data_IF_733761413703
#
_entry.id   IF_733761413703
#
_cell.length_a   1.000
_cell.length_b   1.000
_cell.length_c   1.000
_cell.angle_alpha   90.00
_cell.angle_beta   90.00
_cell.angle_gamma   90.00
#
_symmetry.space_group_name_H-M   'P 1'
#
loop_
_entity.id
_entity.type
_entity.pdbx_description
1 polymer ?
#
# COMPACT_ATOMS: atom_id res chain seq x y z
N UNK A 1 55.03 -33.39 -2.67
CA UNK A 1 53.83 -32.24 -1.50
C UNK A 1 53.03 -31.51 -3.10
N UNK A 2 52.30 -32.21 -3.03
CA UNK A 2 50.74 -31.26 -3.65
C UNK A 2 49.76 -31.07 -3.67
N UNK A 3 49.14 -31.80 -2.58
CA UNK A 3 47.95 -31.83 -2.13
C UNK A 3 47.45 -30.15 -1.57
N UNK A 4 48.31 -29.15 -0.56
CA UNK A 4 48.15 -28.20 -0.29
C UNK A 4 47.20 -26.95 -1.37
N UNK A 5 48.51 -27.10 -2.70
CA UNK A 5 47.57 -26.11 -3.44
C UNK A 5 46.14 -25.96 -4.01
N UNK A 6 45.70 -27.36 -4.11
CA UNK A 6 44.13 -27.48 -4.46
C UNK A 6 42.98 -26.70 -3.52
N UNK A 7 43.64 -27.46 -2.15
CA UNK A 7 42.30 -26.72 -0.88
C UNK A 7 42.50 -25.39 -1.02
N UNK A 8 43.42 -24.62 -1.28
CA UNK A 8 43.92 -22.96 -1.22
C UNK A 8 42.40 -22.39 -2.20
N UNK A 9 42.79 -22.93 -3.70
CA UNK A 9 41.40 -22.42 -4.56
C UNK A 9 40.11 -22.86 -3.82
N UNK A 10 39.93 -24.22 -3.66
CA UNK A 10 38.82 -24.07 -3.01
C UNK A 10 37.74 -23.19 -2.35
N UNK A 11 39.07 -23.01 -1.30
CA UNK A 11 38.18 -22.04 0.01
C UNK A 11 38.66 -20.69 -0.63
N UNK A 12 39.17 -20.03 -1.46
CA UNK A 12 39.17 -18.68 -2.07
C UNK A 12 37.77 -18.58 -2.97
N UNK A 13 37.23 -20.09 -3.83
CA UNK A 13 36.19 -20.15 -4.23
C UNK A 13 35.18 -19.97 -3.64
N UNK A 14 35.11 -20.51 -2.55
CA UNK A 14 33.54 -20.49 -1.50
C UNK A 14 33.49 -19.25 -1.06
N UNK A 15 34.48 -19.22 -0.78
CA UNK A 15 34.34 -17.13 -0.21
C UNK A 15 34.12 -16.27 -0.83
N UNK A 16 34.73 -16.46 -2.16
CA UNK A 16 34.10 -15.63 -3.56
C UNK A 16 32.91 -15.81 -3.61
N UNK A 17 31.82 -17.06 -4.24
CA UNK A 17 30.89 -17.73 -4.31
C UNK A 17 30.37 -16.25 -2.64
N UNK A 18 30.36 -17.32 -1.95
CA UNK A 18 29.34 -16.45 -0.61
C UNK A 18 29.60 -14.96 -0.48
N UNK A 19 30.64 -14.29 -0.51
CA UNK A 19 30.55 -13.12 -0.53
C UNK A 19 29.57 -12.34 -1.91
N UNK A 20 29.51 -12.67 -2.87
CA UNK A 20 29.14 -12.24 -4.37
C UNK A 20 27.58 -12.82 -3.77
N UNK A 21 26.97 -13.90 -3.35
CA UNK A 21 25.81 -14.19 -2.89
C UNK A 21 25.27 -12.98 -1.92
N UNK A 22 25.87 -12.89 -0.96
CA UNK A 22 25.84 -11.70 0.24
C UNK A 22 26.08 -10.42 -0.27
N UNK A 23 26.60 -9.67 -0.81
CA UNK A 23 26.43 -8.75 -1.75
C UNK A 23 25.10 -8.79 -2.51
N UNK A 24 25.08 -9.03 -3.31
CA UNK A 24 23.57 -9.57 -4.01
C UNK A 24 22.47 -9.11 -3.27
N UNK A 25 22.51 -10.00 -1.69
CA UNK A 25 21.23 -10.33 -1.32
C UNK A 25 21.10 -8.77 -0.68
N UNK A 26 22.07 -8.11 -0.21
CA UNK A 26 22.54 -7.17 0.69
C UNK A 26 21.95 -5.53 -0.26
N UNK A 27 22.37 -5.66 -1.72
CA UNK A 27 22.20 -5.21 -2.87
C UNK A 27 19.99 -5.21 -2.62
N UNK A 28 20.03 -6.55 -2.66
CA UNK A 28 18.18 -6.71 -3.22
C UNK A 28 17.81 -6.09 -2.01
N UNK A 29 17.94 -6.06 -0.64
CA UNK A 29 17.80 -5.67 0.79
C UNK A 29 17.46 -4.43 0.41
N UNK A 30 18.47 -3.61 0.11
CA UNK A 30 18.68 -2.32 -0.10
C UNK A 30 17.95 -1.51 -1.07
N UNK A 31 17.80 -2.39 -2.55
CA UNK A 31 16.99 -1.99 -3.44
C UNK A 31 15.24 -1.92 -2.81
N UNK A 32 15.42 -2.88 -2.12
CA UNK A 32 13.94 -3.13 -1.67
C UNK A 32 13.45 -2.66 -0.79
N UNK A 33 14.39 -1.96 0.22
CA UNK A 33 13.93 -0.80 1.06
C UNK A 33 13.85 0.63 0.20
N UNK A 34 13.16 0.26 -0.95
CA UNK A 34 12.60 1.26 -1.32
C UNK A 34 11.90 2.34 -0.62
N UNK A 35 12.24 3.60 -0.06
CA UNK A 35 11.21 4.17 0.43
C UNK A 35 9.67 4.07 0.15
N UNK A 36 8.87 3.24 1.73
CA UNK A 36 7.21 3.20 1.07
C UNK A 36 7.02 4.28 0.24
N UNK A 37 6.87 5.24 0.88
CA UNK A 37 6.54 6.59 0.05
C UNK A 37 6.50 6.97 -1.44
N UNK A 38 7.12 6.02 -2.25
CA UNK A 38 7.63 5.81 -3.75
C UNK A 38 6.60 5.29 -4.31
N UNK A 39 5.46 4.16 -3.26
CA UNK A 39 4.58 3.63 -4.04
C UNK A 39 3.20 4.08 -3.55
N UNK A 40 3.19 5.51 -2.75
CA UNK A 40 2.33 6.56 -2.21
C UNK A 40 2.01 7.37 -3.52
N UNK A 41 2.59 7.63 -4.63
CA UNK A 41 2.46 8.95 -5.38
C UNK A 41 1.58 8.67 -6.45
N UNK A 42 1.76 7.64 -7.11
CA UNK A 42 1.26 6.70 -8.19
C UNK A 42 -0.10 7.14 -8.25
N UNK A 43 -0.76 8.18 -9.51
CA UNK A 43 -2.09 8.71 -9.29
C UNK A 43 -2.49 7.43 -10.73
N UNK A 44 -2.94 6.42 -9.96
CA UNK A 44 -3.52 5.28 -10.97
C UNK A 44 -4.65 5.76 -11.63
N UNK A 45 -4.96 5.92 -13.06
CA UNK A 45 -6.13 6.13 -13.40
C UNK A 45 -6.43 4.94 -13.57
N UNK A 46 -7.36 4.54 -12.74
CA UNK A 46 -8.19 3.57 -12.96
C UNK A 46 -8.89 3.18 -14.08
N UNK A 47 -9.05 2.17 -14.93
CA UNK A 47 -10.51 2.41 -16.02
C UNK A 47 -11.61 2.29 -15.38
N UNK A 48 -12.37 2.92 -16.09
CA UNK A 48 -13.53 3.57 -15.79
C UNK A 48 -14.73 2.09 -16.01
N UNK A 49 -14.74 1.85 -14.83
CA UNK A 49 -15.52 0.46 -14.26
C UNK A 49 -17.27 1.42 -14.53
N UNK A 50 -17.35 0.82 -15.54
CA UNK A 50 -18.87 0.89 -15.67
C UNK A 50 -20.10 -0.45 -15.38
N UNK A 51 -20.71 -0.35 -14.14
CA UNK A 51 -20.77 -1.28 -13.78
C UNK A 51 -21.95 -1.11 -12.35
N UNK A 52 -23.35 -1.20 -12.48
CA UNK A 52 -24.29 -1.61 -12.00
C UNK A 52 -24.33 -0.71 -10.61
N UNK A 53 -25.32 -0.05 -10.55
CA UNK A 53 -26.40 0.61 -9.32
C UNK A 53 -26.71 -0.30 -8.24
N UNK A 54 -26.37 0.38 -6.86
CA UNK A 54 -27.09 -0.10 -5.58
C UNK A 54 -27.56 1.60 -5.16
N UNK A 55 -29.31 1.38 -4.98
CA UNK A 55 -29.65 2.84 -4.93
C UNK A 55 -29.92 2.79 -3.03
N UNK A 56 -29.35 3.70 -2.99
CA UNK A 56 -29.97 4.57 -1.93
C UNK A 56 -29.63 4.14 -0.32
N UNK A 57 -27.78 4.97 0.42
CA UNK A 57 -28.35 5.73 1.37
C UNK A 57 -27.42 6.61 1.34
N UNK A 58 -27.38 7.49 1.89
CA UNK A 58 -26.14 8.64 2.47
C UNK A 58 -25.07 7.90 3.27
N UNK A 59 -24.49 6.92 2.58
CA UNK A 59 -24.15 6.32 3.76
C UNK A 59 -22.58 6.80 4.22
N UNK A 60 -22.75 6.96 5.47
CA UNK A 60 -21.92 7.10 6.81
C UNK A 60 -21.39 6.07 7.08
N UNK A 61 -20.18 5.96 6.52
CA UNK A 61 -19.28 4.71 7.15
C UNK A 61 -17.95 5.10 8.09
N UNK A 62 -17.99 4.37 9.60
CA UNK A 62 -16.98 4.55 10.16
C UNK A 62 -15.62 3.45 10.05
N UNK A 63 -14.19 3.64 9.74
CA UNK A 63 -13.17 2.82 9.32
C UNK A 63 -12.55 3.00 10.89
N UNK A 64 -12.59 1.74 11.61
CA UNK A 64 -11.69 1.48 12.29
C UNK A 64 -10.12 2.00 11.69
N UNK A 65 -9.25 1.80 12.86
CA UNK A 65 -7.92 1.91 12.48
C UNK A 65 -7.54 -0.14 12.10
N UNK A 66 -6.57 -0.45 11.45
CA UNK A 66 -6.31 -1.44 10.62
C UNK A 66 -7.45 -2.44 10.77
N UNK A 67 -8.87 -1.89 10.56
CA UNK A 67 -10.26 -2.85 10.33
C UNK A 67 -10.38 -2.61 9.32
N UNK A 68 -10.59 -3.74 7.92
CA UNK A 68 -11.29 -3.55 7.25
C UNK A 68 -12.63 -3.67 6.87
N UNK A 69 -13.38 -2.45 5.83
CA UNK A 69 -14.58 -2.27 5.85
C UNK A 69 -15.13 -2.01 4.59
N UNK A 70 -15.74 -2.99 3.93
CA UNK A 70 -16.14 -3.30 2.38
C UNK A 70 -17.23 -1.42 2.50
N UNK A 71 -17.36 -1.03 1.17
CA UNK A 71 -17.45 0.09 0.64
C UNK A 71 -17.47 0.26 -0.71
N UNK A 72 -19.13 -0.46 -1.20
CA UNK A 72 -19.25 -0.29 -2.92
C UNK A 72 -18.83 -2.38 -2.55
N UNK A 73 -17.78 -1.82 -3.63
CA UNK A 73 -16.96 -3.15 -4.14
C UNK A 73 -15.74 -3.43 -3.42
N UNK A 74 -15.33 -2.39 -3.03
CA UNK A 74 -13.34 -2.04 -2.28
C UNK A 74 -13.93 -2.43 -1.04
N UNK A 75 -12.68 -2.76 -0.15
CA UNK A 75 -12.26 -3.16 1.42
C UNK A 75 -11.53 -1.84 1.45
N UNK A 76 -12.10 -1.16 2.49
CA UNK A 76 -11.18 -0.25 2.96
C UNK A 76 -10.31 -0.42 4.17
N UNK A 77 -9.50 0.06 4.54
CA UNK A 77 -8.77 -0.21 5.56
C UNK A 77 -8.13 1.25 6.23
N UNK A 78 -8.12 2.07 7.61
CA UNK A 78 -7.73 3.15 8.23
C UNK A 78 -6.36 2.95 8.74
N UNK A 79 -5.59 3.61 7.89
CA UNK A 79 -3.78 2.98 8.11
C UNK A 79 -3.61 4.18 9.92
N UNK A 80 -4.65 5.30 9.48
CA UNK A 80 -3.86 6.63 10.70
C UNK A 80 -3.87 7.75 9.97
N UNK A 81 -3.14 8.91 11.01
CA UNK A 81 -2.99 10.18 10.25
C UNK A 81 -1.51 10.09 10.19
N UNK A 82 -0.57 10.27 9.32
CA UNK A 82 1.05 11.35 9.13
C UNK A 82 0.64 12.39 8.57
N UNK A 83 1.57 13.56 9.16
CA UNK A 83 1.92 14.80 8.66
C UNK A 83 1.04 15.96 7.59
N UNK A 84 -0.39 15.79 8.48
CA UNK A 84 -1.41 16.35 7.74
C UNK A 84 -2.29 15.58 6.65
N UNK A 85 -1.81 14.33 6.48
CA UNK A 85 -2.39 13.26 5.57
C UNK A 85 -3.05 11.96 5.92
N UNK A 86 -4.12 11.31 5.73
CA UNK A 86 -4.67 10.49 5.97
C UNK A 86 -4.03 9.08 5.31
N UNK A 87 -4.37 8.13 6.16
CA UNK A 87 -3.50 6.88 5.36
C UNK A 87 -4.79 6.12 5.00
N UNK A 88 -5.27 5.78 3.87
CA UNK A 88 -5.93 4.10 3.84
C UNK A 88 -5.16 3.02 2.98
N UNK A 89 -5.82 1.83 3.29
CA UNK A 89 -5.12 0.74 2.09
C UNK A 89 -6.65 0.47 1.79
N UNK A 90 -6.41 -0.07 0.44
CA UNK A 90 -7.64 -0.25 -0.44
C UNK A 90 -7.43 -1.37 -0.82
N UNK A 91 -8.30 -2.67 -0.65
CA UNK A 91 -8.16 -3.50 -2.07
C UNK A 91 -9.29 -3.25 -2.93
N UNK A 92 -8.68 -3.84 -4.50
CA UNK A 92 -9.44 -3.05 -5.46
C UNK A 92 -9.09 -4.54 -6.15
N UNK A 93 -10.32 -5.64 -5.74
CA UNK A 93 -10.55 -6.45 -6.37
C UNK A 93 -10.55 -7.00 -8.30
N UNK A 94 -10.60 -5.78 -8.95
CA UNK A 94 -9.99 -5.56 -10.36
C UNK A 94 -8.74 -5.67 -10.63
N UNK A 95 -7.83 -5.71 -10.01
CA UNK A 95 -6.62 -5.05 -9.73
C UNK A 95 -6.00 -6.20 -8.94
N UNK A 96 -6.16 -6.13 -7.52
CA UNK A 96 -5.75 -7.70 -7.16
C UNK A 96 -6.70 -7.80 -5.27
N UNK A 97 -7.27 -8.60 -5.45
CA UNK A 97 -7.86 -9.08 -4.35
C UNK A 97 -7.28 -9.43 -2.61
N UNK A 98 -6.30 -9.59 -2.61
CA UNK A 98 -5.74 -10.23 -1.23
C UNK A 98 -5.16 -8.64 -0.71
N UNK A 99 -4.50 -7.93 -1.90
CA UNK A 99 -3.25 -6.55 -1.09
C UNK A 99 -3.92 -5.44 -1.06
N UNK A 100 -4.13 -4.82 -0.10
CA UNK A 100 -4.39 -3.30 0.51
C UNK A 100 -3.30 -2.25 -0.29
N UNK A 101 -4.26 -1.62 -1.19
CA UNK A 101 -3.25 -0.34 -1.86
C UNK A 101 -3.20 0.90 -1.00
N UNK A 102 -1.88 1.33 -0.95
CA UNK A 102 -1.81 2.32 0.07
C UNK A 102 -2.31 3.63 -0.69
N UNK A 103 -3.28 4.45 -0.08
CA UNK A 103 -3.53 5.68 -0.36
C UNK A 103 -3.46 6.62 0.23
N UNK A 104 -3.46 8.10 0.46
CA UNK A 104 -2.75 9.13 0.88
C UNK A 104 -3.57 10.52 0.53
N UNK A 105 -4.39 10.68 1.35
CA UNK A 105 -5.36 12.16 1.52
C UNK A 105 -5.00 13.23 1.86
N UNK A 106 -4.44 14.52 1.14
CA UNK A 106 -4.20 15.52 2.41
C UNK A 106 -5.98 16.24 3.17
N UNK A 107 -5.95 16.10 4.29
CA UNK A 107 -6.56 16.61 4.95
C UNK A 107 -7.39 17.77 4.80
N UNK A 108 -6.71 18.89 4.43
CA UNK A 108 -7.16 19.83 4.04
C UNK A 108 -8.77 19.45 2.21
N UNK A 109 -7.99 18.44 1.56
CA UNK A 109 -8.60 17.92 0.05
C UNK A 109 -10.01 16.97 1.24
N UNK A 110 -9.51 16.19 1.99
CA UNK A 110 -10.74 15.14 2.07
C UNK A 110 -11.71 15.79 2.94
N UNK A 111 -11.91 17.27 3.74
CA UNK A 111 -13.06 17.78 3.43
C UNK A 111 -14.32 18.04 2.49
N UNK A 112 -13.45 18.35 1.55
CA UNK A 112 -13.85 19.18 0.30
C UNK A 112 -14.22 17.84 -1.15
N UNK A 113 -14.04 16.34 -0.37
CA UNK A 113 -14.72 15.66 -1.28
C UNK A 113 -13.30 15.19 -1.99
N UNK A 114 -13.14 13.74 -1.71
CA UNK A 114 -11.51 13.16 -2.44
C UNK A 114 -11.96 11.57 -3.79
N UNK A 115 -11.54 11.36 -4.63
CA UNK A 115 -11.49 10.13 -5.04
C UNK A 115 -10.22 9.47 -4.26
N UNK A 116 -11.31 7.93 -3.98
CA UNK A 116 -10.13 7.04 -3.80
C UNK A 116 -10.59 5.52 -4.40
N UNK A 117 -9.66 4.98 -5.09
CA UNK A 117 -10.11 4.03 -6.06
C UNK A 117 -11.65 3.40 -6.70
N UNK A 118 -11.80 4.89 -7.49
CA UNK A 118 -13.20 5.00 -7.71
C UNK A 118 -14.13 5.62 -7.54
N UNK A 119 -14.18 5.91 -6.01
CA UNK A 119 -15.04 5.79 -5.23
C UNK A 119 -14.75 7.27 -4.63
N UNK A 120 -15.96 8.29 -4.43
CA UNK A 120 -15.60 9.68 -4.29
C UNK A 120 -16.22 9.42 -2.66
N UNK A 121 -15.51 10.17 -1.73
CA UNK A 121 -15.48 10.07 -0.67
C UNK A 121 -15.20 11.69 0.25
N UNK A 122 -15.86 11.66 1.04
CA UNK A 122 -16.02 13.12 2.05
C UNK A 122 -15.57 12.61 3.55
N UNK A 123 -14.90 13.37 3.87
CA UNK A 123 -14.14 12.86 5.48
C UNK A 123 -15.31 13.71 6.59
N UNK A 124 -15.55 13.17 7.06
CA UNK A 124 -16.97 13.84 8.27
C UNK A 124 -16.20 14.45 9.32
N UNK A 125 -15.00 13.52 9.33
CA UNK A 125 -14.34 13.10 11.31
C UNK A 125 -12.92 12.23 11.05
N UNK A 126 -12.09 12.85 11.89
CA UNK A 126 -10.82 12.31 11.71
C UNK A 126 -11.03 11.91 13.55
N UNK A 127 -10.03 10.75 13.74
CA UNK A 127 -9.88 10.42 15.22
C UNK A 127 -8.62 9.84 15.21
N UNK A 128 -7.85 9.60 16.41
CA UNK A 128 -6.27 8.74 16.53
C UNK A 128 -6.92 7.51 15.79
N UNK A 129 -7.86 7.26 15.98
CA UNK A 129 -8.02 5.25 16.09
C UNK A 129 -9.51 5.04 15.04
N UNK A 130 -10.29 6.03 14.51
CA UNK A 130 -11.48 5.96 14.02
C UNK A 130 -11.37 7.24 12.80
N UNK A 131 -12.09 6.62 11.94
CA UNK A 131 -12.75 8.03 10.66
C UNK A 131 -13.72 8.02 10.08
N UNK A 132 -14.30 8.94 10.12
CA UNK A 132 -15.58 8.59 9.43
C UNK A 132 -15.91 9.16 8.21
N UNK A 133 -15.90 8.44 7.07
CA UNK A 133 -16.20 8.73 5.87
C UNK A 133 -17.68 9.22 4.97
N UNK A 134 -18.41 9.80 4.49
CA UNK A 134 -19.56 10.17 3.45
C UNK A 134 -18.88 9.46 1.98
N UNK A 135 -19.98 8.35 1.47
CA UNK A 135 -20.06 8.42 0.05
C UNK A 135 -20.75 9.85 -0.54
N UNK A 136 -20.37 10.04 -1.88
CA UNK A 136 -20.52 11.69 -2.27
C UNK A 136 -20.83 11.01 -4.20
N UNK A 137 -21.63 11.19 -4.46
CA UNK A 137 -21.49 11.22 -5.98
C UNK A 137 -20.75 11.79 -7.09
#
# INVERSE_FOLDING_TARGET
MEQSFSHKWVVILFFGVVGIIFTISMIYLAAGNVAPDTYWGRKMTLPKSEGTGSLLSTDKYVLERNLGRTIGDRTFFFRGRQNDHILFGVIIPEIDRQYPYPFKISLPQAGNGFEVAGIWLEIITVRPNFVSVKVIK
#
